data_IF_889167223623
#
_entry.id   IF_889167223623
#
_cell.length_a   1.000
_cell.length_b   1.000
_cell.length_c   1.000
_cell.angle_alpha   90.00
_cell.angle_beta   90.00
_cell.angle_gamma   90.00
#
_symmetry.space_group_name_H-M   'P 1'
#
loop_
_entity.id
_entity.type
_entity.pdbx_description
1 polymer ?
#
# COMPACT_ATOMS: atom_id res chain seq x y z
N UNK A 1 13.66 4.47 -14.59
CA UNK A 1 14.42 5.39 -13.65
C UNK A 1 14.43 4.59 -12.26
N UNK A 2 15.29 5.49 -11.08
CA UNK A 2 15.86 4.90 -10.06
C UNK A 2 14.00 4.28 -8.91
N UNK A 3 14.38 3.25 -8.20
CA UNK A 3 12.88 2.74 -7.62
C UNK A 3 13.37 2.52 -6.31
N UNK A 4 12.75 3.17 -5.49
CA UNK A 4 12.88 2.39 -3.91
C UNK A 4 11.45 2.46 -3.54
N UNK A 5 11.51 1.07 -2.62
CA UNK A 5 9.89 0.58 -1.95
C UNK A 5 9.64 0.90 -0.29
N UNK A 6 9.05 1.37 -0.05
CA UNK A 6 8.50 1.28 1.14
C UNK A 6 6.95 0.35 2.07
N UNK A 7 7.57 -0.58 2.51
CA UNK A 7 6.58 -1.57 2.95
C UNK A 7 6.14 -1.40 3.96
N UNK A 8 4.42 -1.33 4.45
CA UNK A 8 3.66 -1.14 5.60
C UNK A 8 3.45 -2.56 6.19
N UNK A 9 4.11 -2.35 7.49
CA UNK A 9 4.11 -3.62 8.39
C UNK A 9 3.92 -3.03 10.25
N UNK A 10 3.52 -1.43 10.07
CA UNK A 10 3.66 -1.73 11.27
C UNK A 10 2.34 -1.49 12.66
N UNK A 11 1.10 -1.83 11.41
CA UNK A 11 0.04 -2.24 12.17
C UNK A 11 -0.38 -3.36 13.03
N UNK A 12 -1.23 -3.12 14.22
CA UNK A 12 -1.87 -3.97 14.82
C UNK A 12 -2.43 -5.27 14.31
N UNK A 13 -3.48 -4.37 13.17
CA UNK A 13 -4.31 -5.40 12.92
C UNK A 13 -5.13 -5.48 13.70
N UNK A 14 -6.30 -4.93 14.51
CA UNK A 14 -7.21 -5.22 15.01
C UNK A 14 -8.23 -5.68 14.62
N UNK A 15 -8.85 -6.06 13.70
CA UNK A 15 -9.93 -7.07 12.75
C UNK A 15 -9.68 -8.40 13.06
N UNK A 16 -8.15 -8.56 13.20
CA UNK A 16 -7.93 -10.21 13.36
C UNK A 16 -8.36 -10.36 14.67
N UNK A 17 -8.39 -11.62 15.69
CA UNK A 17 -8.55 -12.63 16.68
C UNK A 17 -7.25 -11.70 17.03
N UNK A 18 -7.28 -11.87 18.54
CA UNK A 18 -6.72 -11.42 19.20
C UNK A 18 -5.48 -12.29 19.28
N UNK A 19 -4.24 -11.95 18.36
CA UNK A 19 -3.07 -12.91 18.38
C UNK A 19 -2.16 -12.26 18.48
N UNK A 20 -0.71 -13.17 19.20
CA UNK A 20 0.36 -12.08 19.85
C UNK A 20 0.95 -12.17 18.10
N UNK A 21 1.00 -12.54 17.63
CA UNK A 21 1.36 -12.12 15.98
C UNK A 21 1.29 -10.55 15.14
N UNK A 22 1.94 -10.05 14.82
CA UNK A 22 1.22 -8.82 13.87
C UNK A 22 0.22 -9.57 12.99
N UNK A 23 0.11 -9.01 12.33
CA UNK A 23 -1.34 -9.33 11.10
C UNK A 23 -0.14 -9.63 10.15
N UNK A 24 0.72 -8.96 9.76
CA UNK A 24 1.64 -9.52 8.51
C UNK A 24 2.84 -10.65 8.69
N UNK A 25 2.09 -11.07 9.48
CA UNK A 25 3.14 -12.47 10.30
C UNK A 25 2.34 -13.65 9.96
N UNK A 26 1.05 -13.68 9.61
CA UNK A 26 0.70 -14.78 9.23
C UNK A 26 0.76 -15.49 7.91
N UNK A 27 0.62 -16.71 8.20
CA UNK A 27 1.41 -17.48 6.53
C UNK A 27 0.28 -17.55 5.89
N UNK A 28 0.83 -17.86 4.47
CA UNK A 28 0.39 -17.97 3.30
C UNK A 28 1.33 -18.75 2.19
N UNK A 29 0.85 -20.08 2.15
CA UNK A 29 2.16 -21.03 1.43
C UNK A 29 3.35 -21.58 2.25
N UNK A 30 3.59 -21.86 4.01
CA UNK A 30 4.11 -21.61 4.38
C UNK A 30 5.34 -20.61 4.57
N UNK A 31 4.69 -19.13 4.51
CA UNK A 31 5.46 -17.91 4.56
C UNK A 31 4.93 -16.69 4.87
N UNK A 32 5.81 -15.88 6.04
CA UNK A 32 4.73 -14.80 6.62
C UNK A 32 3.88 -13.67 5.55
N UNK A 33 2.97 -13.10 5.18
CA UNK A 33 2.74 -12.38 4.18
C UNK A 33 3.61 -11.43 3.66
N UNK A 34 4.14 -10.27 4.66
CA UNK A 34 5.13 -9.51 4.25
C UNK A 34 6.46 -9.80 3.86
N UNK A 35 6.42 -11.41 3.77
CA UNK A 35 8.01 -11.93 2.74
C UNK A 35 7.58 -12.30 1.44
N UNK A 36 6.16 -12.30 1.29
CA UNK A 36 6.03 -12.02 0.11
C UNK A 36 5.95 -11.34 -1.10
N UNK A 37 5.37 -10.14 -0.20
CA UNK A 37 5.59 -8.72 -0.60
C UNK A 37 6.89 -8.78 -1.17
N UNK A 38 7.81 -8.47 0.07
CA UNK A 38 9.27 -7.99 -0.02
C UNK A 38 9.89 -9.22 -1.43
N UNK A 39 9.23 -10.42 -1.54
CA UNK A 39 10.26 -11.22 -2.55
C UNK A 39 9.41 -10.69 -4.08
N UNK A 40 8.56 -10.01 -3.94
CA UNK A 40 7.90 -9.45 -5.42
C UNK A 40 8.67 -8.14 -5.98
N UNK A 41 8.63 -7.37 -4.61
CA UNK A 41 8.89 -5.87 -4.82
C UNK A 41 10.59 -6.36 -5.50
N UNK A 42 11.26 -6.95 -4.52
CA UNK A 42 13.15 -6.75 -4.86
C UNK A 42 13.12 -7.10 -6.18
N UNK A 43 12.58 -7.80 -7.00
CA UNK A 43 12.49 -8.06 -9.08
C UNK A 43 12.42 -6.14 -9.26
N UNK A 44 11.88 -5.26 -8.62
CA UNK A 44 11.69 -4.14 -9.55
C UNK A 44 12.02 -3.12 -8.85
N UNK A 45 12.67 -3.02 -7.57
CA UNK A 45 13.86 -2.39 -6.75
C UNK A 45 15.36 -2.88 -6.57
N UNK A 46 15.73 -1.99 -6.84
CA UNK A 46 17.35 -2.71 -6.30
C UNK A 46 17.79 -2.70 -4.71
N UNK A 47 18.35 -2.28 -3.97
CA UNK A 47 18.84 -2.09 -2.61
C UNK A 47 17.62 -1.39 -1.80
N UNK A 48 17.34 -0.79 -1.90
CA UNK A 48 16.32 0.41 -1.40
C UNK A 48 15.00 0.01 -1.08
N UNK A 49 14.85 -1.13 0.11
CA UNK A 49 13.63 -1.91 -0.14
C UNK A 49 13.80 -1.53 1.34
N UNK A 50 12.54 -0.68 2.39
CA UNK A 50 12.48 -0.19 3.49
C UNK A 50 11.50 -1.00 4.08
N UNK A 51 11.24 -1.29 5.18
CA UNK A 51 9.84 -1.74 5.98
C UNK A 51 9.47 -1.20 7.19
N UNK A 52 8.61 -0.68 7.29
CA UNK A 52 8.15 0.07 8.19
C UNK A 52 7.46 -1.01 9.31
N UNK A 53 8.52 -1.10 10.49
CA UNK A 53 7.48 -1.78 11.39
C UNK A 53 6.95 -1.17 12.67
N UNK A 54 6.29 -1.36 14.11
CA UNK A 54 5.52 -0.80 14.52
C UNK A 54 5.31 -1.95 16.09
N UNK A 55 4.11 -2.32 15.93
CA UNK A 55 3.55 -3.21 16.86
C UNK A 55 4.31 -4.37 16.18
N UNK A 56 4.90 -5.14 17.46
CA UNK A 56 5.96 -6.63 17.75
C UNK A 56 6.55 -6.23 16.78
N UNK A 57 7.42 -5.10 16.76
CA UNK A 57 8.53 -4.95 15.35
C UNK A 57 9.32 -5.87 14.95
N UNK A 58 9.89 -6.65 16.52
CA UNK A 58 11.57 -7.88 16.59
C UNK A 58 10.24 -9.06 15.74
N UNK A 59 9.46 -9.33 16.08
CA UNK A 59 8.78 -10.53 15.29
C UNK A 59 8.91 -10.16 13.29
N UNK A 60 8.45 -9.25 13.30
CA UNK A 60 8.86 -8.89 11.64
C UNK A 60 9.99 -8.55 11.07
N UNK A 61 10.56 -7.97 11.89
CA UNK A 61 12.79 -7.94 11.62
C UNK A 61 12.98 -9.14 12.04
N UNK A 62 12.90 -10.48 12.92
CA UNK A 62 13.31 -11.54 12.84
C UNK A 62 12.95 -12.28 11.28
N UNK A 63 11.66 -12.39 10.88
CA UNK A 63 11.43 -12.98 9.91
C UNK A 63 11.93 -12.58 8.54
N UNK A 64 12.27 -11.26 8.52
CA UNK A 64 12.60 -10.66 7.43
C UNK A 64 14.18 -10.35 7.53
N UNK A 65 15.26 -11.04 8.16
CA UNK A 65 16.26 -10.89 8.77
C UNK A 65 17.29 -11.22 7.80
N UNK A 66 17.32 -12.28 6.78
CA UNK A 66 17.81 -12.89 5.53
C UNK A 66 17.27 -12.35 4.37
N UNK A 67 16.44 -11.02 4.40
CA UNK A 67 16.47 -10.56 2.75
C UNK A 67 16.96 -9.44 3.39
N UNK A 68 17.59 -8.59 1.90
CA UNK A 68 18.24 -7.41 1.44
C UNK A 68 17.01 -6.88 1.98
N UNK A 69 16.52 -5.87 3.35
CA UNK A 69 15.88 -4.83 3.16
C UNK A 69 16.53 -3.71 4.46
N UNK A 70 15.93 -2.96 4.93
CA UNK A 70 16.04 -2.33 5.82
C UNK A 70 14.59 -1.69 6.93
N UNK A 71 14.92 -1.49 7.69
CA UNK A 71 13.86 -1.30 8.77
C UNK A 71 13.66 -0.14 9.09
N UNK A 72 12.71 0.45 9.42
CA UNK A 72 12.32 1.88 9.84
C UNK A 72 11.05 1.51 11.01
N UNK A 73 11.27 2.33 11.82
CA UNK A 73 10.34 2.11 13.12
C UNK A 73 8.86 3.62 13.11
N UNK A 74 7.97 3.20 12.88
CA UNK A 74 6.86 3.84 13.42
C UNK A 74 6.56 3.54 14.89
N UNK A 75 7.03 4.51 15.61
CA UNK A 75 6.78 4.40 17.28
C UNK A 75 5.37 4.56 17.71
N UNK A 76 4.65 5.62 16.96
CA UNK A 76 3.02 5.69 17.36
C UNK A 76 2.72 5.29 16.03
N UNK A 77 1.40 4.47 15.85
CA UNK A 77 0.47 4.38 15.01
C UNK A 77 -0.42 4.90 14.58
N UNK A 78 0.01 6.55 14.13
CA UNK A 78 -1.10 7.42 13.47
C UNK A 78 -1.24 7.61 12.16
N UNK A 79 -1.21 6.32 11.32
CA UNK A 79 -1.76 5.69 10.00
C UNK A 79 -0.87 5.74 8.96
N UNK A 80 -1.30 5.50 8.31
CA UNK A 80 -0.24 5.07 7.01
C UNK A 80 0.27 6.13 6.35
N UNK A 81 -0.17 7.17 6.10
CA UNK A 81 1.31 8.24 5.79
C UNK A 81 1.68 8.73 6.60
N UNK A 82 1.63 8.38 8.54
CA UNK A 82 2.71 8.81 8.86
C UNK A 82 3.48 7.63 9.19
N UNK A 83 3.22 6.68 8.77
CA UNK A 83 4.32 5.82 8.38
C UNK A 83 5.18 5.72 7.22
N UNK A 84 4.45 6.52 6.24
CA UNK A 84 5.69 6.69 4.85
C UNK A 84 6.72 7.62 5.39
N UNK A 85 5.95 8.77 6.11
CA UNK A 85 6.81 9.89 6.63
C UNK A 85 8.15 9.30 7.63
N UNK A 86 7.58 8.36 7.97
CA UNK A 86 9.02 7.94 9.03
C UNK A 86 10.15 7.57 8.31
N UNK A 87 10.15 7.08 6.55
CA UNK A 87 11.02 6.89 5.59
C UNK A 87 11.20 8.15 5.16
N UNK A 88 11.09 9.34 5.93
CA UNK A 88 12.15 10.78 5.03
C UNK A 88 13.73 10.50 5.06
N UNK A 89 13.91 10.48 6.04
CA UNK A 89 15.27 10.69 6.21
C UNK A 89 16.41 9.34 5.62
N UNK A 90 15.56 8.39 5.90
CA UNK A 90 16.10 6.91 5.14
C UNK A 90 16.14 7.08 3.52
N UNK A 91 15.09 7.92 2.87
CA UNK A 91 15.49 8.38 1.38
C UNK A 91 15.84 9.41 1.20
N UNK A 92 17.19 10.28 2.23
CA UNK A 92 17.62 11.46 1.88
C UNK A 92 18.39 11.31 0.88
N UNK A 93 18.69 12.04 -0.42
CA UNK A 93 19.48 11.84 -1.59
C UNK A 93 18.96 10.53 -2.24
N UNK A 94 17.64 10.12 -2.17
CA UNK A 94 17.67 9.38 -3.17
C UNK A 94 16.49 10.26 -4.34
N UNK A 95 16.67 10.24 -5.68
CA UNK A 95 15.73 11.00 -6.34
C UNK A 95 14.90 10.08 -7.00
N UNK A 96 13.93 9.64 -7.25
CA UNK A 96 12.95 8.81 -8.07
C UNK A 96 12.00 7.79 -8.07
N UNK A 97 11.48 7.15 -8.09
CA UNK A 97 10.18 6.45 -7.55
C UNK A 97 10.02 5.76 -6.73
N UNK A 98 8.96 6.23 -6.07
CA UNK A 98 8.72 5.52 -4.35
C UNK A 98 7.65 4.80 -4.29
N UNK A 99 7.58 3.22 -4.62
CA UNK A 99 6.55 2.29 -4.61
C UNK A 99 6.40 2.18 -2.71
N UNK A 100 5.20 2.21 -2.64
CA UNK A 100 4.39 2.26 -1.25
C UNK A 100 3.71 0.81 -1.37
N UNK A 101 3.84 0.32 -0.35
CA UNK A 101 2.88 -1.37 -0.54
C UNK A 101 2.23 -1.42 0.74
N UNK A 102 1.22 -2.15 0.80
CA UNK A 102 1.04 -2.88 2.57
C UNK A 102 1.69 -4.26 2.61
N UNK A 103 1.92 -4.88 3.48
CA UNK A 103 3.08 -5.47 3.75
C UNK A 103 1.32 -7.38 4.12
N UNK A 104 0.04 -6.92 3.44
CA UNK A 104 -0.50 -7.88 3.81
C UNK A 104 -1.20 -8.39 2.59
N UNK A 105 -0.40 -8.24 1.28
CA UNK A 105 -1.16 -8.59 -0.07
C UNK A 105 0.15 -9.67 -0.77
N UNK A 106 -0.18 -10.84 0.16
CA UNK A 106 0.88 -11.77 -0.61
C UNK A 106 0.37 -12.17 -1.68
N UNK A 107 -0.49 -12.04 -2.30
CA UNK A 107 -0.56 -12.75 -3.71
C UNK A 107 -0.32 -11.87 -4.69
N UNK A 108 0.58 -10.30 -4.47
CA UNK A 108 1.27 -9.55 -5.31
C UNK A 108 1.99 -9.64 -6.45
N UNK A 109 2.02 -9.58 -7.45
CA UNK A 109 3.57 -10.77 -8.64
C UNK A 109 3.89 -9.71 -8.97
N UNK A 110 5.02 -9.79 -9.03
CA UNK A 110 6.36 -8.82 -9.53
C UNK A 110 6.10 -7.77 -10.66
N UNK A 111 5.73 -8.81 -12.05
CA UNK A 111 5.36 -8.25 -13.37
C UNK A 111 4.40 -7.40 -13.12
N UNK A 112 2.90 -7.15 -12.09
CA UNK A 112 2.13 -6.25 -12.14
C UNK A 112 2.70 -5.21 -11.09
N UNK A 113 3.90 -4.89 -10.32
CA UNK A 113 4.41 -3.92 -9.76
C UNK A 113 5.19 -3.33 -10.70
N UNK A 114 6.03 -3.96 -11.71
CA UNK A 114 6.82 -3.85 -13.03
C UNK A 114 5.56 -2.61 -14.01
N UNK A 115 4.76 -3.74 -14.05
CA UNK A 115 3.68 -2.89 -15.08
C UNK A 115 3.69 -1.60 -14.45
N UNK A 116 3.06 -1.58 -13.38
CA UNK A 116 2.41 -0.29 -12.43
C UNK A 116 3.79 0.64 -12.37
N UNK A 117 4.73 0.51 -12.46
CA UNK A 117 6.24 1.45 -12.15
C UNK A 117 6.09 2.18 -13.51
N UNK A 118 6.06 1.17 -14.64
CA UNK A 118 5.93 1.69 -15.45
C UNK A 118 5.51 2.70 -16.14
N UNK A 119 3.81 2.42 -15.83
CA UNK A 119 2.98 3.37 -16.26
C UNK A 119 3.24 4.45 -15.32
N UNK A 120 3.58 4.53 -14.29
CA UNK A 120 3.57 5.93 -13.43
C UNK A 120 5.08 6.34 -14.02
N UNK A 121 5.86 6.19 -14.66
CA UNK A 121 7.18 6.22 -15.32
C UNK A 121 6.78 7.46 -16.49
N UNK A 122 6.11 5.93 -17.41
CA UNK A 122 5.56 7.13 -18.73
C UNK A 122 4.81 7.81 -18.65
N UNK A 123 3.59 7.94 -17.53
CA UNK A 123 2.88 9.28 -17.25
C UNK A 123 3.11 10.92 -17.19
N UNK A 124 4.44 10.56 -16.87
CA UNK A 124 5.35 11.25 -15.93
C UNK A 124 4.41 11.92 -14.93
N UNK A 125 3.76 10.93 -13.83
CA UNK A 125 2.46 11.46 -12.66
C UNK A 125 3.65 11.87 -11.67
N UNK A 126 3.09 12.34 -10.64
CA UNK A 126 3.65 13.04 -9.40
C UNK A 126 3.51 11.67 -8.70
N UNK A 127 2.21 10.72 -8.58
CA UNK A 127 1.01 9.90 -8.07
C UNK A 127 0.44 8.94 -8.75
N UNK A 128 0.70 7.95 -8.92
CA UNK A 128 -0.42 7.11 -9.42
C UNK A 128 -0.72 5.64 -7.95
N UNK A 129 -2.49 5.77 -8.02
CA UNK A 129 -2.34 4.16 -7.41
C UNK A 129 -3.01 3.32 -8.07
N UNK A 130 -2.71 2.38 -7.47
CA UNK A 130 -2.77 0.87 -8.13
C UNK A 130 -4.55 0.58 -7.94
N UNK A 131 -5.76 0.22 -8.86
CA UNK A 131 -6.90 0.10 -8.27
C UNK A 131 -7.30 -1.54 -8.70
N UNK A 132 -8.58 -1.88 -8.03
CA UNK A 132 -8.97 -3.01 -8.60
C UNK A 132 -10.35 -2.73 -8.36
N UNK A 133 -11.32 -3.57 -9.21
CA UNK A 133 -13.01 -3.72 -9.28
C UNK A 133 -13.30 -5.32 -8.57
N UNK A 134 -13.59 -4.58 -7.66
CA UNK A 134 -14.13 -6.31 -6.71
C UNK A 134 -15.67 -5.90 -6.75
N UNK A 135 -16.02 -7.45 -6.25
CA UNK A 135 -17.46 -7.71 -5.45
C UNK A 135 -18.10 -7.01 -4.57
N UNK A 136 -17.52 -6.76 -3.54
CA UNK A 136 -17.63 -6.50 -2.41
C UNK A 136 -16.47 -5.73 -1.58
N UNK A 137 -16.88 -4.20 -1.88
CA UNK A 137 -15.72 -3.40 -1.98
C UNK A 137 -15.64 -3.25 -0.63
N UNK A 138 -16.54 -3.58 0.56
CA UNK A 138 -16.15 -3.75 2.04
C UNK A 138 -14.70 -3.66 2.68
N UNK A 139 -14.82 -1.99 3.34
CA UNK A 139 -13.25 -1.94 3.95
C UNK A 139 -12.50 -1.73 3.24
N UNK A 140 -12.19 -0.88 2.01
CA UNK A 140 -11.24 -0.49 1.28
C UNK A 140 -12.10 1.18 0.98
N UNK A 141 -10.78 2.13 1.08
CA UNK A 141 -11.15 3.43 -0.07
C UNK A 141 -11.77 2.79 -1.56
N UNK A 142 -12.35 4.49 -1.90
CA UNK A 142 -12.83 3.76 -3.27
C UNK A 142 -11.93 4.62 -4.13
N UNK A 143 -12.41 4.65 -5.34
CA UNK A 143 -11.90 5.37 -6.08
C UNK A 143 -12.92 6.26 -6.91
N UNK A 144 -12.74 7.58 -7.31
CA UNK A 144 -14.04 8.43 -7.03
C UNK A 144 -13.49 8.82 -8.56
N UNK A 145 -13.84 8.90 -9.91
CA UNK A 145 -13.90 8.92 -11.34
C UNK A 145 -14.42 10.28 -11.51
N UNK A 146 -13.90 11.03 -12.31
CA UNK A 146 -14.73 12.06 -13.18
C UNK A 146 -15.89 11.66 -14.07
N UNK A 147 -16.58 12.63 -14.97
CA UNK A 147 -16.88 11.80 -16.46
C UNK A 147 -16.23 11.49 -17.76
N UNK A 148 -15.36 11.93 -17.44
CA UNK A 148 -13.67 11.56 -18.40
C UNK A 148 -12.86 10.26 -18.17
N UNK A 149 -13.44 9.56 -16.87
CA UNK A 149 -12.60 8.46 -16.32
C UNK A 149 -11.19 8.71 -15.56
N UNK A 150 -11.24 10.02 -15.49
CA UNK A 150 -10.29 10.74 -14.53
C UNK A 150 -10.00 10.75 -13.92
N UNK A 151 -9.02 9.94 -12.08
CA UNK A 151 -9.07 10.23 -11.18
C UNK A 151 -9.23 11.51 -10.78
N UNK A 152 -10.53 11.48 -9.53
CA UNK A 152 -10.81 13.30 -8.57
C UNK A 152 -10.54 12.97 -7.51
N UNK A 153 -10.66 11.71 -6.84
CA UNK A 153 -10.27 11.14 -5.55
C UNK A 153 -9.75 9.56 -4.92
N UNK A 154 -9.82 9.56 -3.43
CA UNK A 154 -10.03 8.25 -3.38
C UNK A 154 -10.31 8.83 -1.46
N UNK A 155 -11.68 8.15 -1.59
CA UNK A 155 -12.20 8.10 -0.40
C UNK A 155 -12.54 6.60 0.62
N UNK A 156 -12.03 6.98 1.99
CA UNK A 156 -11.70 6.32 2.93
C UNK A 156 -13.18 5.17 3.35
N UNK A 157 -13.21 4.15 3.52
CA UNK A 157 -14.14 3.39 3.91
C UNK A 157 -15.67 3.86 4.78
N UNK A 158 -14.92 5.14 5.87
CA UNK A 158 -15.33 4.97 7.18
C UNK A 158 -15.39 6.67 6.60
N UNK A 159 -15.00 7.23 5.73
CA UNK A 159 -15.32 8.60 5.49
C UNK A 159 -16.64 8.74 3.86
N UNK A 160 -16.41 7.64 3.55
CA UNK A 160 -17.78 7.42 2.27
C UNK A 160 -19.05 7.74 2.76
N UNK A 161 -19.57 8.39 1.59
CA UNK A 161 -21.24 8.67 2.01
C UNK A 161 -21.94 7.10 1.42
N UNK A 162 -23.33 7.24 1.62
CA UNK A 162 -24.39 5.68 0.99
C UNK A 162 -23.99 5.99 -0.88
N UNK A 163 -23.58 6.74 -1.33
CA UNK A 163 -23.18 6.57 -2.88
C UNK A 163 -22.13 6.05 -2.96
N UNK A 164 -20.78 6.64 -2.06
CA UNK A 164 -19.94 6.29 -2.40
C UNK A 164 -18.86 4.84 -1.98
N UNK A 165 -19.81 4.38 -1.42
CA UNK A 165 -19.82 3.15 -0.56
C UNK A 165 -20.48 1.96 -2.08
N UNK A 166 -20.92 2.39 -2.62
CA UNK A 166 -21.74 1.64 -4.14
C UNK A 166 -20.80 1.57 -4.93
N UNK A 167 -19.63 2.28 -4.91
CA UNK A 167 -18.76 2.05 -5.74
C UNK A 167 -17.33 0.92 -5.72
N UNK A 168 -17.37 0.35 -6.74
CA UNK A 168 -16.96 -0.90 -6.79
C UNK A 168 -15.78 -1.09 -7.19
N UNK A 169 -14.56 0.02 -7.54
CA UNK A 169 -13.27 0.18 -8.09
C UNK A 169 -12.69 0.89 -6.68
N UNK A 170 -11.61 -0.04 -6.15
CA UNK A 170 -11.15 0.03 -4.63
C UNK A 170 -9.66 0.28 -5.05
N UNK A 171 -9.39 1.37 -4.23
CA UNK A 171 -8.15 1.84 -3.47
C UNK A 171 -6.86 0.85 -2.99
N UNK A 172 -6.25 0.05 -3.66
CA UNK A 172 -5.49 -1.24 -3.55
C UNK A 172 -4.78 -1.06 -1.78
N UNK A 173 -4.39 0.34 -1.84
CA UNK A 173 -3.36 0.95 -0.81
C UNK A 173 -1.68 0.71 -1.19
N UNK A 174 -1.93 0.13 -2.43
CA UNK A 174 -0.43 0.39 -3.62
C UNK A 174 -0.18 2.20 -4.43
N UNK A 175 1.22 2.44 -4.08
CA UNK A 175 0.92 3.59 -5.00
C UNK A 175 2.46 3.55 -5.32
N UNK A 176 2.48 4.38 -6.66
CA UNK A 176 3.89 4.95 -7.07
C UNK A 176 3.71 6.59 -6.40
N UNK A 177 4.83 7.05 -6.46
CA UNK A 177 4.74 8.35 -6.14
C UNK A 177 6.43 9.08 -6.54
N UNK A 178 6.73 10.25 -7.07
CA UNK A 178 7.69 11.01 -7.06
C UNK A 178 8.08 11.30 -5.75
N UNK A 179 9.50 11.14 -5.27
CA UNK A 179 9.88 11.21 -4.14
C UNK A 179 10.04 12.18 -3.52
N UNK A 180 9.90 14.17 -4.07
CA UNK A 180 10.25 14.81 -3.50
C UNK A 180 8.60 15.56 -3.45
N UNK A 181 7.35 15.31 -4.61
CA UNK A 181 5.89 15.18 -4.26
C UNK A 181 5.24 14.41 -3.44
N UNK A 182 5.87 13.84 -3.53
CA UNK A 182 5.53 12.36 -1.93
C UNK A 182 5.25 13.37 -1.14
N UNK A 183 6.61 13.53 -0.18
CA UNK A 183 7.47 14.62 0.80
C UNK A 183 6.83 15.60 1.09
N UNK A 184 6.95 16.42 -0.01
CA UNK A 184 6.13 17.73 0.18
C UNK A 184 4.63 17.76 -0.13
N UNK A 185 3.69 16.87 -0.04
CA UNK A 185 2.34 16.58 -0.06
C UNK A 185 1.98 15.90 1.51
N UNK A 186 2.65 14.89 1.72
CA UNK A 186 2.42 14.32 3.13
C UNK A 186 2.84 15.68 3.95
N UNK A 187 3.79 16.67 4.14
CA UNK A 187 3.72 18.06 4.97
C UNK A 187 2.79 18.63 5.26
N UNK A 188 1.78 18.68 3.82
CA UNK A 188 0.68 19.38 4.14
C UNK A 188 -0.72 18.31 4.35
N UNK A 189 -0.76 17.58 4.40
CA UNK A 189 -1.58 16.39 5.05
C UNK A 189 -1.80 16.57 6.59
N UNK A 190 -3.67 16.54 7.09
CA UNK A 190 -3.70 16.63 8.84
C UNK A 190 -4.46 15.53 8.95
N UNK A 191 -5.24 15.34 9.88
CA UNK A 191 -5.95 14.12 10.27
C UNK A 191 -7.03 14.44 11.38
N UNK A 192 -8.06 15.19 10.20
CA UNK A 192 -9.23 15.85 10.06
C UNK A 192 -10.33 14.64 9.53
N UNK A 193 -9.91 13.77 9.81
CA UNK A 193 -10.99 12.45 9.36
C UNK A 193 -11.35 11.74 10.25
N UNK A 194 -12.56 10.60 10.02
CA UNK A 194 -13.30 9.91 11.08
C UNK A 194 -12.05 9.34 11.96
N UNK A 195 -10.99 8.97 11.16
CA UNK A 195 -10.22 7.45 12.06
C UNK A 195 -9.01 8.52 12.91
N UNK A 196 -8.87 9.82 12.80
CA UNK A 196 -8.23 10.57 13.42
C UNK A 196 -6.97 10.58 13.24
N UNK A 197 -6.58 10.08 11.78
CA UNK A 197 -5.45 9.41 11.30
C UNK A 197 -4.54 10.06 9.78
N UNK A 198 -3.09 10.33 9.88
CA UNK A 198 -2.61 10.79 8.61
C UNK A 198 -3.15 9.84 7.88
N UNK A 199 -3.75 10.08 6.62
CA UNK A 199 -3.77 9.27 5.63
C UNK A 199 -2.88 9.23 4.22
N UNK A 200 -2.43 8.39 4.11
CA UNK A 200 -1.86 8.51 2.46
C UNK A 200 -2.55 8.69 1.34
N UNK A 201 -3.62 8.63 1.33
CA UNK A 201 -4.83 8.78 0.17
C UNK A 201 -4.99 10.29 0.40
N UNK A 202 -4.58 10.71 1.26
CA UNK A 202 -4.58 12.19 1.24
C UNK A 202 -3.63 12.86 0.63
N UNK A 203 -2.51 12.06 -0.05
CA UNK A 203 -1.46 12.98 -1.00
C UNK A 203 -2.26 13.29 -1.99
N UNK A 204 -2.76 11.83 -2.54
CA UNK A 204 -3.78 11.94 -3.79
C UNK A 204 -4.58 13.55 -4.19
N UNK A 205 -5.36 13.65 -3.17
CA UNK A 205 -6.07 15.37 -2.57
C UNK A 205 -4.98 16.60 -3.08
N UNK A 206 -3.77 16.03 -2.03
CA UNK A 206 -3.25 17.59 -2.10
C UNK A 206 -2.25 17.93 -3.41
N UNK A 207 -2.06 16.55 -4.15
CA UNK A 207 -1.53 16.72 -5.38
C UNK A 207 -2.30 17.14 -6.52
N UNK A 208 -3.33 16.55 -6.55
CA UNK A 208 -4.65 17.41 -7.46
C UNK A 208 -4.84 18.60 -7.05
N UNK A 209 -4.55 19.13 -5.67
CA UNK A 209 -4.74 20.75 -5.35
C UNK A 209 -3.66 21.42 -6.13
N UNK A 210 -2.92 20.81 -6.52
CA UNK A 210 -1.79 21.23 -6.32
C UNK A 210 -1.31 21.35 -8.33
N UNK A 211 -2.27 21.12 -9.11
CA UNK A 211 -2.26 20.26 -10.16
C UNK A 211 -1.43 19.56 -11.00
N UNK A 212 -0.46 19.13 -9.83
CA UNK A 212 0.24 18.07 -10.37
C UNK A 212 -0.92 16.56 -11.13
N UNK A 213 -0.02 16.16 -11.93
CA UNK A 213 -0.88 14.67 -12.27
C UNK A 213 -0.26 13.49 -12.04
N UNK A 214 -1.82 13.04 -11.48
CA UNK A 214 -2.51 11.94 -11.05
C UNK A 214 -2.86 10.98 -11.42
N UNK A 215 -2.33 9.88 -11.54
CA UNK A 215 -3.43 8.62 -12.42
C UNK A 215 -3.85 7.63 -11.42
N UNK A 216 -4.59 6.68 -12.03
CA UNK A 216 -4.79 5.44 -11.42
C UNK A 216 -4.83 4.16 -12.80
N UNK A 217 -3.63 3.45 -11.81
CA UNK A 217 -3.94 2.21 -12.90
C UNK A 217 -4.59 0.65 -12.18
N UNK A 218 -5.18 0.24 -13.45
CA UNK A 218 -6.32 -0.41 -12.87
C UNK A 218 -5.33 -2.08 -12.89
N UNK A 219 -5.70 -2.85 -11.58
CA UNK A 219 -4.97 -4.55 -11.99
C UNK A 219 -5.79 -5.30 -12.88
N UNK A 220 -5.67 -6.68 -13.80
CA UNK A 220 -6.93 -7.14 -14.14
C UNK A 220 -6.85 -8.32 -13.01
N UNK A 221 -6.50 -8.58 -11.94
CA UNK A 221 -6.78 -9.78 -11.29
C UNK A 221 -6.93 -9.20 -9.71
N UNK A 222 -8.00 -8.97 -9.44
CA UNK A 222 -8.52 -8.55 -8.10
C UNK A 222 -7.46 -8.80 -6.69
N UNK A 223 -7.60 -10.35 -7.03
CA UNK A 223 -6.70 -11.09 -6.11
C UNK A 223 -5.56 -10.90 -5.57
N UNK A 224 -4.70 -10.07 -6.64
CA UNK A 224 -3.58 -9.47 -6.42
C UNK A 224 -3.15 -8.38 -5.73
N UNK A 225 -4.07 -7.24 -5.28
CA UNK A 225 -4.39 -6.73 -4.45
C UNK A 225 -5.43 -7.18 -3.54
N UNK A 226 -5.27 -8.34 -3.04
CA UNK A 226 -6.57 -8.49 -1.78
C UNK A 226 -5.90 -8.36 -0.97
N UNK A 227 -6.26 -7.47 0.13
CA UNK A 227 -5.20 -7.05 1.44
C UNK A 227 -6.09 -8.29 2.44
N UNK A 228 -5.31 -8.96 3.41
CA UNK A 228 -5.72 -9.70 4.47
C UNK A 228 -6.23 -8.83 6.23
N UNK A 229 -7.45 -9.03 6.57
CA UNK A 229 -7.58 -7.82 7.24
C UNK A 229 -8.27 -8.79 8.36
N UNK A 230 -9.05 -10.05 7.63
CA UNK A 230 -9.97 -10.87 9.01
C UNK A 230 -9.64 -12.44 8.71
N UNK A 231 -9.91 -13.31 9.34
CA UNK A 231 -9.60 -14.23 9.56
C UNK A 231 -10.06 -15.30 7.97
N UNK A 232 -11.65 -14.95 7.52
CA UNK A 232 -12.17 -15.71 6.24
C UNK A 232 -11.55 -15.12 5.03
N UNK A 233 -10.80 -13.77 5.10
CA UNK A 233 -10.02 -13.15 3.96
C UNK A 233 -8.36 -13.87 3.93
N UNK A 234 -8.14 -14.46 5.31
CA UNK A 234 -7.01 -15.39 5.05
C UNK A 234 -6.82 -16.67 4.53
N UNK A 235 -7.97 -16.95 5.24
CA UNK A 235 -8.41 -18.68 4.37
C UNK A 235 -8.72 -18.32 2.81
N UNK A 236 -9.52 -17.41 2.13
CA UNK A 236 -9.62 -16.63 0.97
C UNK A 236 -8.54 -16.92 0.06
N UNK A 237 -7.32 -16.00 0.60
CA UNK A 237 -6.07 -15.46 -0.18
C UNK A 237 -5.43 -16.93 0.11
N UNK A 238 -5.88 -18.01 1.18
CA UNK A 238 -4.75 -19.04 0.95
C UNK A 238 -5.04 -20.40 0.02
N UNK A 239 -6.57 -20.61 -0.28
CA UNK A 239 -7.07 -20.86 -1.04
C UNK A 239 -6.42 -20.76 -2.66
N UNK A 240 -6.75 -19.24 -2.64
CA UNK A 240 -6.03 -18.70 -3.83
C UNK A 240 -4.74 -18.75 -4.39
N UNK A 241 -3.70 -18.22 -3.48
CA UNK A 241 -2.10 -18.99 -3.57
C UNK A 241 -1.94 -20.23 -3.94
N UNK A 242 -2.74 -21.29 -3.09
CA UNK A 242 -2.58 -22.71 -3.33
C UNK A 242 -2.96 -23.09 -4.90
N UNK A 243 -4.36 -22.38 -5.34
CA UNK A 243 -4.30 -22.82 -6.73
C UNK A 243 -3.03 -21.79 -8.02
N UNK A 244 -2.37 -20.98 -7.34
CA UNK A 244 -1.33 -20.43 -8.38
C UNK A 244 -0.13 -21.45 -8.22
N UNK A 245 -0.08 -22.31 -7.62
CA UNK A 245 1.32 -23.19 -7.10
C UNK A 245 0.77 -24.67 -7.89
N UNK A 246 -0.25 -24.71 -8.21
CA UNK A 246 -0.65 -26.06 -9.58
C UNK A 246 -0.94 -25.48 -11.08
#
# INVERSE_FOLDING_TARGET
>A
MKRAAVILAAGKGTRMPASEIPKVMHQVGGKPMVAHVVEAIRRVCDDRIYVVVGYEAEQVVGALRNLAVRFVHQREQLGTGHAVIQCEEALKGFSGTVIVLNGDVPCLRSETIEKFAHYHDAEGAAATVLTAVVEIPTGYGRIVRASDDSLLGIVEEKDATAEERGIREINSGLFCFEKEKLFEALSATDRDNAQKEYYLTDVIRVLKRRGEPVRAYRVDDPWEVSGVNTEDELKAVRVYFEGLSQ
#
